data_IF_828185030822
#
_entry.id   IF_828185030822
#
_cell.length_a   1.000
_cell.length_b   1.000
_cell.length_c   1.000
_cell.angle_alpha   90.00
_cell.angle_beta   90.00
_cell.angle_gamma   90.00
#
_symmetry.space_group_name_H-M   'P 1'
#
loop_
_entity.id
_entity.type
_entity.pdbx_description
1 polymer ?
#
# COMPACT_ATOMS: atom_id res chain seq x y z
N UNK A 1 3.88 -12.25 23.05
CA UNK A 1 4.16 -11.92 21.71
C UNK A 1 4.21 -11.00 20.58
N UNK A 2 3.35 -11.41 19.46
CA UNK A 2 2.05 -10.56 18.41
C UNK A 2 1.29 -9.32 19.04
N UNK A 3 0.59 -9.93 19.89
CA UNK A 3 0.06 -8.91 20.64
C UNK A 3 0.80 -8.00 21.22
N UNK A 4 1.98 -7.94 22.49
CA UNK A 4 2.83 -7.06 22.21
C UNK A 4 3.76 -6.43 21.20
N UNK A 5 3.91 -7.28 20.00
CA UNK A 5 4.11 -6.21 18.68
C UNK A 5 3.43 -5.44 18.36
N UNK A 6 1.95 -5.51 18.01
CA UNK A 6 0.91 -5.16 17.06
C UNK A 6 -0.09 -4.50 18.23
N UNK A 7 -0.49 -3.32 17.94
CA UNK A 7 -1.63 -2.42 18.27
C UNK A 7 -2.91 -3.35 17.88
N UNK A 8 -3.76 -4.51 18.72
CA UNK A 8 -4.70 -4.90 18.57
C UNK A 8 -5.97 -4.16 18.42
N UNK A 9 -5.71 -3.11 18.72
CA UNK A 9 -6.90 -1.83 18.07
C UNK A 9 -6.41 -1.22 17.27
N UNK A 10 -5.30 -1.69 16.32
CA UNK A 10 -5.17 -0.97 15.51
C UNK A 10 -6.11 -1.17 13.52
N UNK A 11 -7.07 -0.37 13.57
CA UNK A 11 -7.78 -0.75 13.12
C UNK A 11 -7.79 -0.61 11.26
N UNK A 12 -8.14 -2.49 10.67
CA UNK A 12 -7.90 -2.44 9.06
C UNK A 12 -8.97 -1.34 8.45
N UNK A 13 -7.74 -0.81 7.36
CA UNK A 13 -8.68 0.56 7.15
C UNK A 13 -7.61 0.20 5.57
N UNK A 14 -8.33 0.96 4.68
CA UNK A 14 -7.63 0.89 3.39
C UNK A 14 -6.51 2.54 3.40
N UNK A 15 -5.58 2.32 3.12
CA UNK A 15 -4.72 3.55 3.00
C UNK A 15 -4.53 3.64 1.28
N UNK A 16 -4.20 5.38 1.25
CA UNK A 16 -4.58 5.46 -0.05
C UNK A 16 -2.86 6.30 -0.48
N UNK A 17 -2.79 6.04 -1.58
CA UNK A 17 -1.23 6.77 -2.00
C UNK A 17 -0.87 7.86 -1.67
N UNK A 18 0.07 8.35 -1.19
CA UNK A 18 0.75 9.54 -0.93
C UNK A 18 2.06 9.69 -1.09
N UNK A 19 2.73 8.99 -2.01
CA UNK A 19 3.26 9.28 -2.38
C UNK A 19 4.01 9.96 -3.69
N UNK A 20 5.28 10.61 -4.23
CA UNK A 20 5.37 11.03 -5.76
C UNK A 20 5.31 10.05 -6.79
N UNK A 21 4.65 10.96 -7.55
CA UNK A 21 3.81 10.00 -8.76
C UNK A 21 5.38 9.65 -9.68
N UNK A 22 5.68 8.74 -9.78
CA UNK A 22 7.08 8.24 -10.99
C UNK A 22 6.24 7.97 -12.31
N UNK A 23 7.00 9.60 -13.18
CA UNK A 23 6.51 9.01 -14.70
C UNK A 23 7.23 7.59 -14.85
N UNK A 24 6.44 6.58 -15.64
CA UNK A 24 6.69 5.32 -16.29
C UNK A 24 6.41 5.24 -17.85
N UNK A 25 7.58 4.31 -18.43
CA UNK A 25 7.48 4.30 -20.05
C UNK A 25 5.97 2.80 -19.83
N UNK A 26 4.91 3.37 -20.46
CA UNK A 26 3.63 2.42 -20.92
C UNK A 26 4.32 1.12 -21.27
N UNK A 27 5.25 0.63 -21.94
CA UNK A 27 5.09 -0.28 -22.99
C UNK A 27 5.88 -1.49 -22.09
N UNK A 28 6.07 -1.03 -20.96
CA UNK A 28 6.18 -2.45 -20.16
C UNK A 28 5.61 -2.55 -18.99
N UNK A 29 5.15 -3.96 -19.07
CA UNK A 29 3.75 -4.22 -18.00
C UNK A 29 4.64 -5.07 -16.80
N UNK A 30 5.30 -4.74 -15.80
CA UNK A 30 5.75 -5.09 -14.94
C UNK A 30 5.37 -6.45 -13.91
N UNK A 31 5.98 -7.45 -13.97
CA UNK A 31 5.28 -8.71 -13.29
C UNK A 31 4.63 -8.82 -11.94
N UNK A 32 3.39 -8.74 -11.63
CA UNK A 32 3.18 -8.66 -10.27
C UNK A 32 2.36 -10.18 -10.24
N UNK A 33 2.93 -11.23 -9.37
CA UNK A 33 1.95 -12.42 -8.98
C UNK A 33 1.72 -12.31 -7.45
N UNK A 34 0.79 -13.59 -7.37
CA UNK A 34 0.46 -14.27 -6.60
C UNK A 34 1.46 -15.26 -5.39
N UNK A 35 1.23 -15.25 -4.59
CA UNK A 35 1.95 -16.30 -3.58
C UNK A 35 2.48 -17.11 -4.19
N UNK A 36 1.53 -18.38 -4.63
CA UNK A 36 1.51 -19.21 -5.32
C UNK A 36 2.57 -19.26 -6.49
N UNK A 37 2.80 -18.34 -7.34
CA UNK A 37 3.94 -18.17 -8.23
C UNK A 37 5.64 -17.23 -7.76
N UNK A 38 5.01 -17.10 -6.31
CA UNK A 38 6.20 -16.06 -6.17
C UNK A 38 7.67 -16.84 -6.45
N UNK A 39 7.97 -18.09 -7.00
CA UNK A 39 9.03 -18.46 -7.05
C UNK A 39 9.72 -18.11 -8.33
N UNK A 40 8.37 -17.69 -9.39
CA UNK A 40 8.89 -16.71 -10.70
C UNK A 40 10.03 -16.06 -10.43
N UNK A 41 9.54 -14.96 -9.51
CA UNK A 41 10.57 -13.59 -8.81
C UNK A 41 11.76 -14.09 -8.51
N UNK A 42 11.77 -15.26 -7.49
CA UNK A 42 12.61 -15.61 -6.54
C UNK A 42 13.56 -16.36 -7.91
N UNK A 43 13.23 -16.53 -9.13
CA UNK A 43 14.53 -18.16 -9.61
C UNK A 43 14.53 -17.01 -10.96
N UNK A 44 13.91 -15.70 -11.74
CA UNK A 44 14.50 -14.47 -12.00
C UNK A 44 15.51 -14.03 -11.94
N UNK A 45 16.39 -13.56 -13.04
CA UNK A 45 17.84 -13.62 -13.01
C UNK A 45 18.26 -11.80 -12.62
N UNK A 46 16.88 -11.10 -13.11
CA UNK A 46 17.02 -9.92 -12.46
C UNK A 46 16.39 -9.45 -11.03
N UNK A 47 16.33 -10.50 -10.01
CA UNK A 47 16.02 -10.10 -9.04
C UNK A 47 16.96 -9.49 -8.33
N UNK A 48 16.26 -8.36 -7.53
CA UNK A 48 17.70 -7.83 -6.80
C UNK A 48 18.02 -8.13 -5.44
N UNK A 49 19.08 -8.28 -5.19
CA UNK A 49 19.67 -8.50 -3.92
C UNK A 49 20.20 -7.79 -3.53
N UNK A 50 20.08 -8.21 -2.08
CA UNK A 50 20.52 -7.00 -0.82
C UNK A 50 21.62 -7.82 -0.20
N UNK A 51 22.69 -6.99 0.56
CA UNK A 51 23.57 -7.68 0.97
C UNK A 51 23.26 -6.66 2.52
N UNK A 52 22.72 -7.92 3.52
CA UNK A 52 22.75 -7.49 5.04
C UNK A 52 23.32 -8.32 6.22
N UNK A 53 24.32 -7.48 6.13
CA UNK A 53 25.51 -8.23 7.21
C UNK A 53 26.06 -9.08 6.33
N UNK A 54 26.83 -9.99 6.85
CA UNK A 54 27.02 -11.26 6.26
C UNK A 54 26.63 -11.96 5.09
N UNK A 55 25.25 -12.18 5.24
CA UNK A 55 23.86 -13.06 3.77
C UNK A 55 23.49 -11.72 2.80
N UNK A 56 23.58 -12.76 1.90
CA UNK A 56 22.45 -11.81 0.90
C UNK A 56 21.14 -12.41 0.74
N UNK A 57 20.09 -11.40 0.66
CA UNK A 57 18.79 -11.93 0.56
C UNK A 57 18.71 -11.61 -1.20
N UNK A 58 17.49 -12.26 -1.53
CA UNK A 58 16.22 -11.97 -3.10
C UNK A 58 15.47 -10.86 -2.03
N UNK A 59 15.26 -9.72 -2.39
CA UNK A 59 14.73 -8.77 -2.27
C UNK A 59 12.80 -8.55 -3.63
N UNK A 60 11.78 -8.39 -2.44
CA UNK A 60 10.89 -8.75 -3.27
C UNK A 60 10.13 -7.25 -2.76
N UNK A 61 9.04 -6.66 -3.10
CA UNK A 61 8.32 -5.77 -2.94
C UNK A 61 6.71 -6.85 -2.76
N UNK A 62 6.42 -6.50 -1.63
CA UNK A 62 4.75 -6.94 -1.41
C UNK A 62 3.95 -5.76 -1.31
N UNK A 63 2.56 -6.04 -1.15
CA UNK A 63 1.18 -5.37 -1.38
C UNK A 63 0.08 -6.24 -0.69
N UNK A 64 -0.83 -5.94 0.45
CA UNK A 64 -1.79 -6.73 0.64
C UNK A 64 -2.84 -5.59 0.17
N UNK A 65 -3.75 -6.27 -1.03
CA UNK A 65 -4.78 -5.48 -1.40
C UNK A 65 -5.91 -4.97 -0.19
N UNK A 66 -7.03 -3.88 -0.82
CA UNK A 66 -7.98 -4.13 -0.38
C UNK A 66 -8.99 -4.88 -0.15
N UNK A 67 -8.98 -6.06 -0.90
CA UNK A 67 -9.62 -7.21 -1.21
C UNK A 67 -9.42 -8.59 -0.29
N UNK A 68 -7.89 -7.97 -0.21
CA UNK A 68 -7.17 -9.20 0.53
C UNK A 68 -6.74 -9.90 0.19
N UNK A 69 -6.27 -9.89 -1.32
CA UNK A 69 -5.12 -10.06 -1.80
C UNK A 69 -3.57 -9.62 -1.79
N UNK A 70 -3.22 -10.75 -1.59
CA UNK A 70 -1.28 -11.06 -1.44
C UNK A 70 -0.80 -10.46 -3.01
N UNK A 71 -0.23 -9.91 -3.08
CA UNK A 71 0.61 -10.09 -4.64
C UNK A 71 1.81 -9.39 -3.73
N UNK A 72 3.49 -10.12 -5.05
CA UNK A 72 4.64 -9.70 -5.07
C UNK A 72 4.57 -9.54 -6.57
N UNK A 73 6.24 -8.56 -6.52
CA UNK A 73 6.90 -8.09 -7.29
C UNK A 73 8.05 -7.66 -7.26
N UNK A 74 9.06 -7.55 -8.14
CA UNK A 74 10.50 -7.29 -8.26
C UNK A 74 10.65 -6.05 -7.38
N UNK A 75 11.60 -6.23 -6.15
CA UNK A 75 11.99 -5.08 -6.00
C UNK A 75 13.56 -4.41 -6.46
N UNK A 76 13.84 -3.17 -6.91
CA UNK A 76 14.67 -2.33 -7.07
C UNK A 76 14.91 -1.07 -7.43
N UNK A 77 15.90 -0.51 -8.25
CA UNK A 77 16.13 0.57 -8.89
C UNK A 77 15.26 1.89 -9.22
N UNK A 78 15.56 2.88 -8.84
CA UNK A 78 14.21 3.82 -9.68
C UNK A 78 14.29 3.75 -11.90
N UNK A 79 14.86 3.19 -12.11
CA UNK A 79 15.25 2.95 -13.58
C UNK A 79 14.74 1.72 -14.44
N UNK A 80 14.90 0.73 -13.06
CA UNK A 80 14.43 -0.88 -13.20
C UNK A 80 13.05 -0.92 -14.18
N UNK A 81 12.28 -2.08 -15.13
CA UNK A 81 10.83 -2.69 -15.16
C UNK A 81 10.81 -3.17 -13.82
N UNK A 82 10.29 -2.51 -12.63
CA UNK A 82 9.99 -2.86 -11.42
C UNK A 82 8.88 -2.25 -11.05
N UNK A 83 7.92 -2.82 -10.86
CA UNK A 83 6.35 -1.53 -10.22
C UNK A 83 6.25 -0.89 -8.76
N UNK A 84 6.23 0.30 -8.88
CA UNK A 84 6.21 0.88 -7.79
C UNK A 84 4.94 0.29 -6.49
N UNK A 85 4.85 0.40 -5.50
CA UNK A 85 3.81 -0.04 -4.77
C UNK A 85 2.72 0.12 -5.04
N UNK A 86 1.97 1.44 -5.91
CA UNK A 86 0.91 1.55 -6.28
C UNK A 86 0.35 1.22 -7.59
N UNK A 87 1.44 0.74 -8.42
CA UNK A 87 0.73 -0.46 -9.61
C UNK A 87 0.84 -1.91 -9.37
N UNK A 88 0.91 -2.27 -8.23
CA UNK A 88 0.60 -3.56 -7.85
C UNK A 88 -1.06 -3.67 -7.28
N UNK A 89 -1.04 -2.81 -6.91
CA UNK A 89 -2.80 -2.58 -6.49
C UNK A 89 -3.73 -2.38 -7.66
N UNK A 90 -3.36 -2.88 -9.06
CA UNK A 90 -3.75 -2.66 -10.49
C UNK A 90 -4.95 -1.56 -10.39
N UNK A 91 -5.13 -0.40 -9.75
CA UNK A 91 -5.84 0.87 -10.15
C UNK A 91 -5.26 1.24 -11.34
N UNK A 92 -6.49 1.77 -12.27
CA UNK A 92 -5.99 2.35 -13.66
C UNK A 92 -5.63 4.07 -13.25
N UNK A 93 -5.93 4.58 -12.09
CA UNK A 93 -5.42 6.08 -11.84
C UNK A 93 -4.16 5.64 -10.35
N UNK A 94 -3.34 6.53 -10.37
CA UNK A 94 -2.68 6.75 -9.05
C UNK A 94 -3.78 7.28 -7.87
N UNK A 95 -4.36 7.90 -7.93
CA UNK A 95 -5.62 8.77 -6.98
C UNK A 95 -6.14 7.37 -6.12
N UNK A 96 -6.62 6.54 -7.38
CA UNK A 96 -7.55 5.58 -6.86
C UNK A 96 -6.80 4.23 -6.00
N UNK A 97 -5.63 4.52 -5.94
CA UNK A 97 -4.34 3.11 -5.44
C UNK A 97 -5.11 3.12 -4.33
N UNK A 98 -5.15 2.39 -3.44
CA UNK A 98 -5.23 1.80 -2.36
C UNK A 98 -5.01 0.41 -2.05
N UNK A 99 -4.33 0.46 -0.51
CA UNK A 99 -3.86 -0.80 0.07
C UNK A 99 -4.09 -1.19 1.56
N UNK A 100 -4.60 -2.10 2.04
CA UNK A 100 -3.78 -2.75 3.49
C UNK A 100 -2.82 -2.12 3.92
N UNK A 101 -2.05 -2.77 3.84
CA UNK A 101 -0.33 -2.91 4.30
C UNK A 101 0.79 -2.92 3.24
N UNK A 102 1.60 -2.35 2.61
CA UNK A 102 2.90 -2.78 2.04
C UNK A 102 4.41 -2.64 2.54
N UNK A 103 4.61 -3.25 1.17
CA UNK A 103 6.75 -3.32 1.95
C UNK A 103 7.38 -4.21 1.41
N UNK A 104 8.58 -4.70 1.73
CA UNK A 104 9.24 -5.16 1.12
C UNK A 104 9.80 -6.77 1.92
N UNK A 105 9.89 -7.91 1.22
CA UNK A 105 10.40 -8.93 1.92
C UNK A 105 11.65 -9.47 1.77
N UNK A 106 12.32 -10.25 1.90
CA UNK A 106 13.70 -10.81 1.78
C UNK A 106 14.18 -12.18 2.21
N UNK A 107 14.32 -13.29 0.95
CA UNK A 107 14.41 -14.12 1.24
C UNK A 107 15.65 -14.42 1.20
N UNK A 108 16.09 -15.53 2.07
CA UNK A 108 17.50 -16.31 1.82
C UNK A 108 17.51 -17.18 0.23
N UNK A 109 18.95 -17.39 -0.06
CA UNK A 109 19.19 -18.75 -1.13
C UNK A 109 18.39 -19.80 -1.10
N UNK A 110 17.76 -20.05 0.02
CA UNK A 110 16.95 -21.50 -0.29
C UNK A 110 15.55 -20.56 -0.10
N UNK A 111 15.07 -19.75 -0.81
CA UNK A 111 13.78 -19.19 -1.07
C UNK A 111 12.97 -18.86 0.23
N UNK A 112 13.29 -19.13 1.47
CA UNK A 112 12.57 -18.64 2.37
C UNK A 112 12.34 -17.31 2.92
N UNK A 113 11.51 -17.05 3.52
CA UNK A 113 11.64 -15.98 4.18
C UNK A 113 11.73 -15.43 5.61
N UNK A 114 12.89 -14.50 5.37
CA UNK A 114 13.65 -14.05 6.76
C UNK A 114 13.48 -12.73 7.25
N UNK A 115 12.67 -11.98 6.39
CA UNK A 115 13.02 -10.45 6.70
C UNK A 115 11.49 -9.97 5.97
N UNK A 116 10.84 -9.22 6.67
CA UNK A 116 9.92 -8.08 6.55
C UNK A 116 9.92 -6.72 7.21
N UNK A 117 9.29 -5.95 6.33
CA UNK A 117 9.16 -4.64 6.84
C UNK A 117 7.86 -3.95 6.08
N UNK A 118 7.59 -2.64 6.28
CA UNK A 118 6.57 -1.75 5.90
C UNK A 118 7.10 -0.63 5.03
N UNK A 119 7.91 -0.88 4.49
CA UNK A 119 8.79 0.12 3.38
C UNK A 119 7.92 0.22 2.09
N UNK A 120 7.18 1.51 2.08
CA UNK A 120 6.77 2.05 1.25
C UNK A 120 6.66 3.49 0.95
N UNK A 121 7.49 3.97 -0.67
CA UNK A 121 7.40 5.40 -0.57
C UNK A 121 5.98 5.63 -1.27
N UNK A 122 5.19 4.74 -1.55
CA UNK A 122 3.82 4.84 -2.45
C UNK A 122 2.82 5.66 -1.13
N UNK A 123 2.91 4.79 -0.02
CA UNK A 123 2.04 4.58 0.67
C UNK A 123 1.99 4.79 2.56
N UNK A 124 3.36 4.94 2.33
CA UNK A 124 4.07 4.67 4.13
C UNK A 124 3.21 4.02 4.95
N UNK A 125 2.56 2.95 5.03
CA UNK A 125 1.81 2.18 5.82
C UNK A 125 2.46 2.47 7.25
N UNK A 126 1.33 2.69 8.31
CA UNK A 126 2.14 2.06 9.88
C UNK A 126 2.98 1.08 10.01
N UNK A 127 3.39 0.72 11.17
CA UNK A 127 4.08 -0.43 11.68
C UNK A 127 2.57 -1.40 11.89
N UNK A 128 1.87 -1.09 12.93
CA UNK A 128 0.52 -2.02 12.83
C UNK A 128 0.25 -2.49 11.75
N UNK A 129 -0.09 -2.28 10.73
CA UNK A 129 -0.66 -2.72 9.91
C UNK A 129 0.29 -3.88 8.77
N UNK A 130 1.05 -4.26 9.45
CA UNK A 130 1.69 -5.12 9.08
C UNK A 130 1.28 -7.12 9.47
N UNK A 131 0.31 -6.09 10.55
CA UNK A 131 -0.50 -7.95 11.57
C UNK A 131 -1.61 -8.12 10.44
N UNK A 132 -1.71 -7.31 9.23
CA UNK A 132 -3.00 -7.76 8.39
C UNK A 132 -2.40 -8.76 6.97
N UNK A 133 -1.10 -8.43 7.10
CA UNK A 133 -0.05 -9.66 6.12
C UNK A 133 -0.19 -11.13 6.44
N UNK A 134 0.01 -11.38 7.40
CA UNK A 134 0.85 -12.75 8.27
C UNK A 134 -0.46 -13.84 8.19
N UNK A 135 -1.70 -13.72 8.29
CA UNK A 135 -2.57 -14.72 7.50
C UNK A 135 -2.53 -15.23 6.18
N UNK A 136 -2.08 -14.09 5.36
CA UNK A 136 -1.48 -14.57 3.81
C UNK A 136 -0.64 -15.09 3.48
N UNK A 137 0.24 -14.56 4.67
CA UNK A 137 2.13 -15.18 4.21
C UNK A 137 2.35 -16.21 4.65
N UNK A 138 1.69 -16.99 6.01
CA UNK A 138 2.02 -18.13 6.36
C UNK A 138 2.00 -19.20 5.70
N UNK A 139 0.26 -19.08 4.84
CA UNK A 139 -0.52 -20.00 4.44
C UNK A 139 0.45 -20.51 3.33
N UNK A 140 0.90 -19.18 2.34
CA UNK A 140 1.56 -20.04 0.90
C UNK A 140 3.09 -19.59 0.94
N UNK A 141 3.84 -18.99 1.83
CA UNK A 141 4.98 -18.73 1.94
C UNK A 141 6.00 -19.63 2.89
N UNK A 142 7.15 -20.01 2.50
CA UNK A 142 8.03 -20.56 3.49
C UNK A 142 8.83 -19.91 4.42
N UNK A 143 8.58 -19.38 5.61
CA UNK A 143 8.94 -19.05 6.79
C UNK A 143 10.29 -19.41 7.24
N UNK A 144 11.27 -18.65 7.35
CA UNK A 144 12.55 -19.05 8.33
C UNK A 144 12.19 -19.57 9.71
N UNK A 145 13.05 -20.52 10.36
CA UNK A 145 12.74 -20.94 11.78
C UNK A 145 12.70 -19.46 12.97
N UNK A 146 12.89 -18.66 12.41
CA UNK A 146 13.04 -17.01 12.63
C UNK A 146 12.50 -16.13 11.41
N UNK A 147 11.61 -15.18 12.00
CA UNK A 147 11.23 -14.22 11.16
C UNK A 147 11.40 -13.09 11.65
N UNK A 148 12.03 -12.16 10.77
CA UNK A 148 12.49 -11.06 11.40
C UNK A 148 11.41 -9.76 10.85
N UNK A 149 10.92 -8.91 11.98
CA UNK A 149 9.76 -7.87 11.49
C UNK A 149 10.76 -6.59 11.73
N UNK A 150 10.88 -5.94 10.85
CA UNK A 150 10.86 -4.48 10.71
C UNK A 150 10.28 -3.22 11.16
N UNK A 151 10.74 -2.81 12.22
CA UNK A 151 10.00 -1.46 12.20
C UNK A 151 11.01 -0.33 11.50
N UNK A 152 10.64 0.79 10.70
CA UNK A 152 11.68 1.97 10.39
C UNK A 152 11.11 3.33 10.79
N UNK A 153 12.06 3.97 10.14
CA UNK A 153 11.56 5.37 10.39
C UNK A 153 11.19 5.98 9.36
N UNK A 154 10.30 7.59 9.13
CA UNK A 154 10.33 8.34 7.92
C UNK A 154 11.17 7.94 7.07
N UNK A 155 12.26 7.85 7.14
CA UNK A 155 13.30 7.91 6.33
C UNK A 155 13.46 6.62 5.83
N UNK A 156 13.20 5.52 5.96
CA UNK A 156 13.71 4.23 5.89
C UNK A 156 14.33 3.57 6.00
N UNK A 157 15.05 4.32 7.11
CA UNK A 157 16.35 3.31 8.32
C UNK A 157 15.27 2.44 9.33
N UNK A 158 16.02 1.51 9.54
CA UNK A 158 15.23 0.62 10.28
C UNK A 158 15.41 1.25 11.85
N UNK A 159 14.97 1.42 12.73
CA UNK A 159 14.36 1.75 13.87
C UNK A 159 14.41 0.53 15.02
N UNK A 160 13.68 -0.35 14.55
CA UNK A 160 13.65 -1.62 15.30
C UNK A 160 13.59 -2.59 14.66
N UNK A 161 14.04 -4.44 15.36
CA UNK A 161 13.81 -5.32 14.61
C UNK A 161 13.10 -6.53 15.73
N UNK A 162 12.27 -6.97 15.27
CA UNK A 162 11.68 -7.74 16.25
C UNK A 162 11.49 -9.52 15.55
N UNK A 163 12.37 -10.62 16.71
CA UNK A 163 12.00 -12.22 15.92
C UNK A 163 10.85 -12.35 16.30
N UNK A 164 10.27 -12.76 15.67
CA UNK A 164 9.32 -14.17 16.00
C UNK A 164 9.11 -15.67 15.50
N UNK A 165 8.95 -16.65 15.73
CA UNK A 165 8.61 -17.89 14.71
C UNK A 165 7.56 -18.28 13.79
N UNK A 166 7.51 -19.12 13.61
CA UNK A 166 6.13 -19.82 12.37
C UNK A 166 5.33 -19.86 14.26
N UNK A 167 5.57 -20.49 14.55
CA UNK A 167 4.30 -21.27 16.12
C UNK A 167 3.56 -20.08 16.63
N UNK A 168 4.39 -19.29 16.58
CA UNK A 168 4.08 -17.43 17.43
C UNK A 168 3.12 -17.19 16.64
N UNK A 169 3.20 -16.48 15.11
CA UNK A 169 2.65 -16.53 14.49
C UNK A 169 1.22 -17.24 13.86
N UNK A 170 1.34 -18.47 14.03
CA UNK A 170 -0.04 -19.14 14.00
C UNK A 170 -0.71 -19.12 14.92
N UNK A 171 0.04 -19.40 16.35
CA UNK A 171 -0.74 -19.67 17.39
C UNK A 171 -1.86 -17.99 17.58
N UNK A 172 -1.32 -17.07 17.51
CA UNK A 172 -1.89 -15.36 17.44
C UNK A 172 -3.05 -15.55 16.90
N UNK A 173 -3.12 -15.77 15.61
CA UNK A 173 -4.45 -16.11 14.40
C UNK A 173 -5.38 -17.14 14.62
N UNK A 174 -4.97 -18.22 14.54
CA UNK A 174 -5.59 -19.49 15.65
C UNK A 174 -6.95 -18.96 17.09
N UNK A 175 -6.36 -18.08 17.52
CA UNK A 175 -6.35 -17.53 19.06
C UNK A 175 -7.62 -16.44 19.16
N UNK A 176 -7.13 -15.84 18.00
CA UNK A 176 -8.16 -14.60 17.52
C UNK A 176 -9.66 -15.33 16.61
N UNK A 177 -9.27 -16.16 16.24
CA UNK A 177 -10.67 -17.15 15.59
C UNK A 177 -11.34 -17.65 16.44
N UNK A 178 -10.65 -18.67 17.37
CA UNK A 178 -11.28 -18.66 18.16
C UNK A 178 -12.00 -18.01 19.53
N UNK A 179 -11.84 -16.93 19.65
CA UNK A 179 -12.50 -15.72 20.10
C UNK A 179 -13.23 -15.05 19.40
N UNK A 180 -13.34 -14.92 18.15
CA UNK A 180 -14.57 -14.72 16.97
C UNK A 180 -16.07 -15.75 17.15
N UNK A 181 -15.21 -16.96 17.82
CA UNK A 181 -16.27 -18.02 17.33
C UNK A 181 -16.98 -17.95 18.78
N UNK A 182 -16.25 -18.05 19.75
CA UNK A 182 -16.90 -18.00 21.08
C UNK A 182 -17.99 -17.06 21.54
N UNK A 183 -17.62 -15.84 21.55
CA UNK A 183 -18.15 -14.49 21.22
C UNK A 183 -20.29 -14.46 20.50
N UNK A 184 -19.72 -15.61 19.47
CA UNK A 184 -20.99 -15.83 18.55
C UNK A 184 -21.86 -16.65 19.37
N UNK A 185 -21.39 -17.68 19.89
CA UNK A 185 -21.70 -18.43 20.70
C UNK A 185 -22.40 -18.20 22.33
N UNK A 186 -21.99 -17.11 23.03
CA UNK A 186 -22.40 -16.78 24.17
C UNK A 186 -23.95 -16.22 23.24
N UNK A 187 -25.14 -16.53 24.71
CA UNK A 187 -26.27 -16.21 24.47
C UNK A 187 -26.59 -14.35 24.49
N UNK A 188 -27.76 -14.22 23.88
CA UNK A 188 -28.14 -12.79 23.61
C UNK A 188 -28.70 -11.87 24.12
N UNK A 189 -27.56 -11.01 25.84
CA UNK A 189 -28.50 -9.95 26.32
C UNK A 189 -27.45 -9.77 26.29
N UNK A 190 -26.96 -8.48 25.88
CA UNK A 190 -26.78 -7.28 25.31
C UNK A 190 -27.04 -6.28 24.31
N UNK A 191 -28.20 -5.53 24.78
CA UNK A 191 -28.20 -4.72 23.81
C UNK A 191 -27.81 -3.98 23.15
N UNK A 192 -28.17 -4.01 21.81
CA UNK A 192 -27.94 -3.62 20.64
C UNK A 192 -27.32 -2.42 20.48
N UNK A 193 -25.89 -2.29 20.40
CA UNK A 193 -25.41 -0.78 20.52
C UNK A 193 -24.76 -0.75 18.82
N UNK A 194 -24.70 -1.88 17.49
CA UNK A 194 -24.30 -1.79 16.26
C UNK A 194 -25.82 -1.68 15.48
N UNK A 195 -26.55 -1.90 15.70
CA UNK A 195 -27.86 -1.26 15.28
C UNK A 195 -28.44 -0.50 14.77
N UNK A 196 -27.80 0.84 15.22
CA UNK A 196 -27.70 2.26 14.61
C UNK A 196 -26.28 3.01 14.02
N UNK A 197 -25.55 1.39 13.54
CA UNK A 197 -24.45 1.91 12.48
C UNK A 197 -25.10 1.47 11.01
N UNK A 198 -26.36 0.94 10.76
CA UNK A 198 -26.73 0.44 9.62
C UNK A 198 -28.22 1.77 9.32
N UNK A 199 -28.76 2.01 10.04
CA UNK A 199 -29.08 3.12 9.79
C UNK A 199 -28.78 4.58 9.57
N UNK A 200 -27.23 4.61 9.47
CA UNK A 200 -26.61 6.60 9.10
C UNK A 200 -26.97 6.53 7.68
N UNK A 201 -27.07 5.04 6.88
CA UNK A 201 -26.44 5.44 5.60
C UNK A 201 -28.33 5.89 4.41
N UNK A 202 -29.37 6.18 5.49
CA UNK A 202 -30.37 6.34 4.83
C UNK A 202 -31.23 7.66 5.22
N UNK A 203 -30.25 8.58 5.88
CA UNK A 203 -30.57 9.89 5.86
C UNK A 203 -29.84 11.16 5.56
N UNK A 204 -29.31 10.93 4.25
CA UNK A 204 -28.41 12.24 3.36
C UNK A 204 -29.45 12.37 2.17
N UNK A 205 -30.70 12.81 2.56
CA UNK A 205 -31.84 13.36 1.82
C UNK A 205 -31.26 14.59 1.77
N UNK A 206 -30.62 15.40 0.96
CA UNK A 206 -30.84 16.85 0.83
C UNK A 206 -32.34 17.01 0.00
N UNK A 207 -33.17 17.50 1.43
CA UNK A 207 -34.23 18.42 1.37
C UNK A 207 -33.89 19.61 -0.16
N UNK A 208 -34.26 19.37 -1.12
CA UNK A 208 -34.03 20.58 -2.40
C UNK A 208 -35.52 21.08 -2.00
N UNK A 209 -35.79 21.61 -1.33
CA UNK A 209 -36.86 22.68 -1.48
C UNK A 209 -36.85 23.30 -2.40
N UNK A 210 -37.70 22.68 -3.33
CA UNK A 210 -38.18 23.53 -4.67
C UNK A 210 -39.06 25.40 -4.57
N UNK A 211 -37.99 25.86 -5.06
CA UNK A 211 -38.61 27.14 -4.72
C UNK A 211 -39.10 27.25 -6.61
N UNK A 212 -40.25 27.02 -6.80
CA UNK A 212 -41.14 27.85 -7.79
C UNK A 212 -40.14 28.95 -8.26
N UNK A 213 -39.74 29.31 -9.64
CA UNK A 213 -40.42 30.62 -10.02
C UNK A 213 -39.91 30.29 -11.78
N UNK A 214 -40.91 30.56 -12.69
CA UNK A 214 -41.52 30.59 -13.69
C UNK A 214 -40.62 31.98 -13.97
N UNK A 215 -40.04 32.16 -15.20
CA UNK A 215 -39.97 33.30 -16.19
C UNK A 215 -38.42 34.35 -15.90
N UNK A 216 -37.69 34.25 -16.42
CA UNK A 216 -37.34 35.13 -17.85
C UNK A 216 -35.88 34.91 -18.57
N UNK A 217 -36.48 35.69 -19.79
CA UNK A 217 -35.57 35.02 -20.77
C UNK A 217 -34.00 35.65 -21.15
N UNK A 218 -33.93 35.41 -21.91
CA UNK A 218 -32.51 35.96 -23.03
C UNK A 218 -32.39 37.50 -22.83
N UNK A 219 -31.31 37.64 -23.38
CA UNK A 219 -29.71 38.72 -24.06
C UNK A 219 -29.92 40.55 -23.33
N UNK A 220 -29.01 40.69 -22.57
CA UNK A 220 -27.69 41.73 -22.80
C UNK A 220 -26.65 41.13 -21.61
N UNK A 221 -25.52 41.52 -21.95
CA UNK A 221 -25.07 42.71 -22.89
C UNK A 221 -23.32 42.71 -23.22
N UNK A 222 -22.86 42.31 -24.19
CA UNK A 222 -21.58 42.33 -25.47
C UNK A 222 -21.38 43.69 -25.14
N UNK A 223 -19.75 44.08 -24.76
CA UNK A 223 -19.15 45.14 -24.94
C UNK A 223 -19.10 45.28 -23.21
N UNK A 224 -17.14 45.21 -23.00
CA UNK A 224 -16.13 46.01 -23.86
C UNK A 224 -14.95 44.83 -23.61
N UNK A 225 -14.47 44.34 -24.91
CA UNK A 225 -13.38 45.18 -25.70
C UNK A 225 -12.76 46.50 -24.98
N UNK A 226 -11.04 47.08 -24.90
CA UNK A 226 -10.15 46.10 -25.39
C UNK A 226 -8.92 46.89 -24.16
N UNK A 227 -7.88 47.35 -24.81
CA UNK A 227 -6.78 47.27 -24.32
C UNK A 227 -6.05 46.87 -23.01
N UNK A 228 -5.21 45.96 -22.35
CA UNK A 228 -3.79 45.97 -23.50
C UNK A 228 -3.23 45.15 -23.76
N UNK A 229 -2.55 44.83 -24.98
CA UNK A 229 -1.22 44.24 -25.17
C UNK A 229 -0.02 45.02 -24.98
N UNK A 230 1.32 43.87 -25.09
CA UNK A 230 2.73 44.69 -24.90
C UNK A 230 3.26 44.48 -23.41
N UNK A 231 4.04 44.07 -22.96
CA UNK A 231 5.28 43.71 -23.46
C UNK A 231 5.85 42.22 -23.61
N UNK A 232 6.65 42.07 -24.69
CA UNK A 232 7.83 40.43 -24.83
C UNK A 232 8.94 40.53 -24.10
N UNK A 233 9.53 39.83 -23.81
CA UNK A 233 10.81 39.90 -23.80
C UNK A 233 11.26 37.96 -23.28
N UNK A 234 11.01 37.40 -23.44
CA UNK A 234 12.51 36.36 -24.22
C UNK A 234 13.48 36.49 -23.22
N UNK A 235 13.63 35.34 -22.38
CA UNK A 235 15.28 34.93 -21.94
C UNK A 235 14.96 33.34 -22.11
N UNK A 236 15.79 33.10 -23.34
CA UNK A 236 16.18 31.19 -23.29
C UNK A 236 17.27 31.28 -22.28
N UNK A 237 17.37 29.94 -21.63
CA UNK A 237 18.70 29.83 -21.12
C UNK A 237 19.23 28.38 -21.59
N UNK A 238 19.85 27.75 -22.45
CA UNK A 238 20.71 27.04 -22.49
C UNK A 238 21.71 26.62 -21.65
N UNK A 239 22.56 25.86 -21.08
CA UNK A 239 23.73 25.84 -21.00
C UNK A 239 23.93 24.06 -21.13
N UNK A 240 25.41 24.25 -21.63
CA UNK A 240 25.76 22.73 -22.48
C UNK A 240 26.95 22.23 -21.09
N UNK A 241 26.62 20.68 -21.38
CA UNK A 241 27.44 19.89 -21.09
C UNK A 241 29.11 20.38 -21.80
N UNK A 242 29.92 20.21 -20.71
CA UNK A 242 31.75 20.38 -20.86
C UNK A 242 31.97 19.10 -20.39
N UNK A 243 32.67 18.21 -21.25
CA UNK A 243 33.49 17.11 -20.89
C UNK A 243 34.94 17.75 -21.04
N UNK A 244 36.18 17.08 -20.73
CA UNK A 244 37.36 16.75 -20.69
C UNK A 244 38.43 17.90 -20.47
N UNK A 245 39.83 17.75 -19.88
CA UNK A 245 40.57 16.17 -20.60
C UNK A 245 40.94 15.13 -19.19
#
# INVERSE_FOLDING_TARGET
MLSELFNQDYIKRPILMTGTIRHYDNNSSPLIVKPNKINQLLKDKTCHKEIRGNKVYKALRFLLKTDGELVFAHEGCPNGIVPSHWQMTGATRVFDASCITAGNVFFDERNTLQIINHKSGDFRPAFDSLQFVFPELIKAISLGKTLEIQKLYSSGAVEETYKITREDIQTFYEDQQINCQQENTSTPERKNRFASLRDLGKNFFFSRKKTSQKDFNQNELKRKFEEDENTSQVLKCFCQTTSLP
#
